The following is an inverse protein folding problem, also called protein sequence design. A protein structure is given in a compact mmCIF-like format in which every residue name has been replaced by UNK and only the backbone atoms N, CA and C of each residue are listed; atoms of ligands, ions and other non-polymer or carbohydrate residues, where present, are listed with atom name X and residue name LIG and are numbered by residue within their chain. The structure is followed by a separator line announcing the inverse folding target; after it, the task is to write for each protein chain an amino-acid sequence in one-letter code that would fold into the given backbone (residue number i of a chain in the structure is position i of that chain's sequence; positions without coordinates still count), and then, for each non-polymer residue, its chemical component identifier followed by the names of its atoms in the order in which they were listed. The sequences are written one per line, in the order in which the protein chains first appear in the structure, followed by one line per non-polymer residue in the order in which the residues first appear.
data_IF_111317116161
#
_entry.id   IF_111317116161
#
_cell.length_a   1.000
_cell.length_b   1.000
_cell.length_c   1.000
_cell.angle_alpha   90.00
_cell.angle_beta   90.00
_cell.angle_gamma   90.00
#
_symmetry.space_group_name_H-M   'P 1'
#
loop_
_entity.id
_entity.type
_entity.pdbx_description
1 polymer ?
#
# COMPACT_ATOMS: atom_id res chain seq x y z
N UNK A 1 6.39 -27.22 -46.82
CA UNK A 1 6.23 -28.22 -46.02
C UNK A 1 7.36 -28.62 -45.03
N UNK A 2 7.58 -27.81 -43.96
CA UNK A 2 7.90 -28.28 -43.04
C UNK A 2 7.58 -27.64 -41.53
N UNK A 3 6.69 -28.48 -40.87
CA UNK A 3 6.10 -28.42 -39.96
C UNK A 3 6.46 -28.51 -38.31
N UNK A 4 6.22 -27.84 -37.48
CA UNK A 4 6.09 -27.97 -35.60
C UNK A 4 7.70 -27.55 -35.23
N UNK A 5 8.18 -26.70 -34.40
CA UNK A 5 7.35 -26.50 -33.19
C UNK A 5 6.77 -25.54 -32.46
N UNK A 6 5.51 -25.35 -31.95
CA UNK A 6 5.09 -24.14 -30.71
C UNK A 6 6.33 -24.56 -29.75
N UNK A 7 6.82 -22.98 -29.35
CA UNK A 7 8.26 -23.09 -28.42
C UNK A 7 7.29 -22.67 -26.91
N UNK A 8 6.67 -23.23 -25.87
CA UNK A 8 5.04 -22.45 -24.86
C UNK A 8 6.33 -21.44 -24.29
N UNK A 9 5.70 -21.07 -23.80
CA UNK A 9 5.05 -20.33 -23.03
C UNK A 9 5.82 -19.55 -21.19
N UNK A 10 6.82 -19.26 -21.97
CA UNK A 10 8.22 -19.07 -20.61
C UNK A 10 8.45 -17.95 -20.84
N UNK A 11 8.12 -16.57 -21.58
CA UNK A 11 8.63 -15.37 -21.60
C UNK A 11 7.29 -14.40 -21.26
N UNK A 12 6.85 -14.61 -19.91
CA UNK A 12 5.76 -13.61 -19.69
C UNK A 12 7.31 -11.83 -19.45
N UNK A 13 6.80 -11.51 -20.41
CA UNK A 13 8.02 -10.47 -20.70
C UNK A 13 7.95 -9.94 -19.06
N UNK A 14 9.19 -9.75 -18.15
CA UNK A 14 9.23 -9.13 -17.15
C UNK A 14 8.80 -7.76 -17.44
N UNK A 15 8.46 -7.18 -16.33
CA UNK A 15 8.02 -5.54 -16.91
C UNK A 15 9.31 -5.07 -17.12
N UNK A 16 8.89 -3.86 -18.02
CA UNK A 16 10.42 -3.01 -17.94
C UNK A 16 10.61 -1.54 -16.25
N UNK A 17 12.10 -0.95 -16.42
CA UNK A 17 12.01 -0.34 -15.31
C UNK A 17 11.31 0.74 -15.02
N UNK A 18 10.79 1.29 -16.41
CA UNK A 18 9.49 2.36 -16.48
C UNK A 18 8.12 1.92 -15.77
N UNK A 19 7.91 0.15 -16.26
CA UNK A 19 7.15 -0.07 -15.94
C UNK A 19 6.53 -0.43 -14.18
N UNK A 20 7.48 -0.46 -13.91
CA UNK A 20 7.99 -0.46 -12.04
C UNK A 20 8.22 0.53 -11.49
N UNK A 21 8.29 1.59 -12.04
CA UNK A 21 8.31 2.98 -11.68
C UNK A 21 7.02 3.86 -11.19
N UNK A 22 6.59 3.35 -12.67
CA UNK A 22 4.50 4.12 -12.78
C UNK A 22 4.06 3.01 -11.96
N UNK A 23 4.54 1.62 -10.81
CA UNK A 23 3.73 1.08 -10.15
C UNK A 23 3.88 1.54 -8.83
N UNK A 24 5.58 1.91 -8.47
CA UNK A 24 6.21 2.65 -7.74
C UNK A 24 5.20 4.11 -6.95
N UNK A 25 4.97 4.77 -8.00
CA UNK A 25 4.32 5.81 -8.13
C UNK A 25 2.52 5.62 -7.79
N UNK A 26 2.23 5.00 -8.23
CA UNK A 26 0.79 4.45 -7.83
C UNK A 26 0.55 4.00 -6.50
N UNK A 27 1.47 3.23 -5.63
CA UNK A 27 1.74 2.74 -4.65
C UNK A 27 1.68 4.10 -3.90
N UNK A 28 2.56 5.06 -4.20
CA UNK A 28 2.90 6.11 -3.42
C UNK A 28 0.71 7.24 -3.37
N UNK A 29 0.58 7.14 -4.48
CA UNK A 29 -0.80 7.72 -4.59
C UNK A 29 -2.02 6.97 -3.34
N UNK A 30 -1.83 5.62 -3.75
CA UNK A 30 -2.58 5.03 -2.76
C UNK A 30 -2.53 4.75 -1.29
N UNK A 31 -0.89 4.99 -0.93
CA UNK A 31 -0.50 5.66 0.41
C UNK A 31 -1.24 7.11 0.76
N UNK A 32 -0.94 7.79 -0.26
CA UNK A 32 -1.65 8.96 0.20
C UNK A 32 -3.13 8.87 0.73
N UNK A 33 -3.95 8.21 -0.53
CA UNK A 33 -5.16 8.41 -0.65
C UNK A 33 -5.77 7.42 0.61
N UNK A 34 -4.98 6.34 0.98
CA UNK A 34 -5.30 5.81 2.78
C UNK A 34 -5.02 6.67 3.58
N UNK A 35 -4.18 7.86 3.65
CA UNK A 35 -3.94 8.96 5.04
C UNK A 35 -5.06 9.53 5.27
N UNK A 36 -5.68 9.55 3.52
CA UNK A 36 -6.86 10.70 3.81
C UNK A 36 -8.25 10.00 4.25
N UNK A 37 -8.15 8.64 3.64
CA UNK A 37 -9.12 7.71 4.44
C UNK A 37 -9.24 7.69 5.86
N UNK A 38 -7.99 7.58 6.22
CA UNK A 38 -7.97 7.00 7.91
C UNK A 38 -8.30 8.34 8.71
N UNK A 39 -7.82 9.92 8.16
CA UNK A 39 -8.26 10.50 8.74
C UNK A 39 -9.87 10.98 8.91
N UNK A 40 -10.20 10.57 7.68
CA UNK A 40 -11.51 10.52 7.57
C UNK A 40 -12.42 9.65 8.58
N UNK A 41 -11.97 8.33 9.11
CA UNK A 41 -12.85 7.62 10.06
C UNK A 41 -12.21 7.97 11.38
N UNK A 42 -11.14 8.60 11.37
CA UNK A 42 -10.97 9.23 13.27
C UNK A 42 -12.31 10.05 12.93
N UNK A 43 -12.45 11.69 12.07
CA UNK A 43 -13.07 12.31 12.27
C UNK A 43 -14.98 11.72 12.59
N UNK A 44 -15.19 10.93 11.67
CA UNK A 44 -16.32 10.48 11.87
C UNK A 44 -16.59 9.82 13.01
N UNK A 45 -15.54 8.59 13.75
CA UNK A 45 -15.46 8.01 14.86
C UNK A 45 -15.56 9.11 16.22
N UNK A 46 -14.98 10.47 15.62
CA UNK A 46 -14.81 11.67 17.03
C UNK A 46 -16.22 12.34 16.69
N UNK A 47 -16.81 12.47 16.07
CA UNK A 47 -18.48 12.57 15.96
C UNK A 47 -19.58 11.71 16.74
N UNK A 48 -19.11 10.43 16.52
CA UNK A 48 -20.57 9.54 16.79
C UNK A 48 -19.76 8.18 17.63
N UNK A 49 -18.75 9.06 18.66
CA UNK A 49 -18.66 7.69 19.55
C UNK A 49 -19.57 8.38 20.64
N UNK A 50 -20.04 9.36 20.85
CA UNK A 50 -20.81 9.40 21.84
C UNK A 50 -22.05 8.72 21.82
N UNK A 51 -22.31 8.10 20.61
CA UNK A 51 -23.81 7.48 20.33
C UNK A 51 -23.87 6.26 20.89
N UNK A 52 -22.16 5.68 21.35
CA UNK A 52 -22.41 4.19 21.80
C UNK A 52 -22.06 3.94 23.14
N UNK A 53 -23.05 3.23 23.54
CA UNK A 53 -23.46 3.39 25.15
C UNK A 53 -22.77 2.18 25.76
N UNK A 54 -22.59 1.15 24.88
CA UNK A 54 -22.56 -0.39 25.82
C UNK A 54 -20.95 -0.52 25.60
N UNK A 55 -20.12 -1.30 26.38
CA UNK A 55 -19.10 -1.62 26.93
C UNK A 55 -18.28 -2.27 25.67
N UNK A 56 -18.88 -3.09 24.71
CA UNK A 56 -17.76 -3.46 24.10
C UNK A 56 -18.16 -2.57 22.44
N UNK A 57 -19.24 -1.63 23.01
CA UNK A 57 -18.96 -0.44 21.76
C UNK A 57 -17.62 -0.10 21.92
N UNK A 58 -17.10 0.73 22.85
CA UNK A 58 -16.19 1.73 23.74
C UNK A 58 -15.03 0.31 23.39
N UNK A 59 -14.98 -0.49 23.74
CA UNK A 59 -13.60 -1.35 23.16
C UNK A 59 -13.52 -1.86 21.46
N UNK A 60 -14.78 -1.39 20.83
CA UNK A 60 -14.04 -1.55 19.47
C UNK A 60 -14.05 -0.06 18.95
N UNK A 61 -14.35 0.82 19.61
CA UNK A 61 -13.79 2.17 19.01
C UNK A 61 -12.36 2.44 19.71
N UNK A 62 -11.91 1.98 20.81
CA UNK A 62 -10.14 1.59 20.94
C UNK A 62 -9.55 1.27 20.14
N UNK A 63 -10.18 -0.10 19.43
CA UNK A 63 -9.68 -0.93 18.24
C UNK A 63 -9.24 -0.24 17.02
N UNK A 64 -10.64 0.78 16.68
CA UNK A 64 -9.91 1.49 15.21
C UNK A 64 -9.09 2.48 15.62
N UNK A 65 -9.43 2.87 16.88
CA UNK A 65 -8.57 4.21 17.10
C UNK A 65 -6.93 3.89 17.18
N UNK A 66 -6.60 2.76 17.68
CA UNK A 66 -5.67 2.10 17.63
C UNK A 66 -4.69 2.14 16.26
N UNK A 67 -5.76 1.36 15.57
CA UNK A 67 -6.01 0.91 14.14
C UNK A 67 -5.35 2.39 13.61
N UNK A 68 -6.29 2.98 13.17
CA UNK A 68 -5.66 4.30 12.34
C UNK A 68 -4.83 5.29 13.05
N UNK A 69 -4.18 5.43 14.65
CA UNK A 69 -2.91 5.97 15.25
C UNK A 69 -1.63 5.01 14.60
N UNK A 70 -1.97 3.81 14.62
CA UNK A 70 -1.00 2.82 14.35
C UNK A 70 -0.11 3.37 12.66
N UNK A 71 -1.58 3.20 11.63
CA UNK A 71 -0.80 2.61 10.44
C UNK A 71 -1.10 4.62 9.80
N UNK A 72 -1.46 5.47 10.51
CA UNK A 72 -1.16 6.77 10.22
C UNK A 72 -0.27 7.24 10.50
N UNK A 73 0.42 7.55 11.57
CA UNK A 73 1.79 7.57 12.23
C UNK A 73 3.13 6.79 11.71
N UNK A 74 2.92 5.89 11.73
CA UNK A 74 3.93 4.83 11.84
C UNK A 74 3.83 4.09 10.54
N UNK A 75 3.08 3.32 10.27
CA UNK A 75 2.90 2.03 9.10
C UNK A 75 2.99 2.66 7.65
N UNK A 76 2.03 3.22 7.35
CA UNK A 76 2.10 4.37 6.18
C UNK A 76 3.24 5.49 6.26
N UNK A 77 4.04 5.99 6.92
CA UNK A 77 5.10 6.62 6.51
C UNK A 77 6.53 5.87 6.55
N UNK A 78 6.70 4.53 6.81
CA UNK A 78 7.48 4.02 6.71
C UNK A 78 7.41 3.49 5.42
N UNK A 79 6.22 2.34 4.85
CA UNK A 79 5.95 1.89 3.51
C UNK A 79 6.11 3.03 2.46
N UNK A 80 5.85 4.87 3.24
CA UNK A 80 6.29 5.57 1.86
C UNK A 80 7.67 5.64 1.97
N UNK A 81 7.97 5.94 3.04
CA UNK A 81 9.53 5.94 2.91
C UNK A 81 10.45 4.78 2.27
N UNK A 82 10.48 3.60 2.47
CA UNK A 82 10.76 2.77 1.49
C UNK A 82 10.80 3.31 -0.27
N UNK A 83 9.34 3.14 -0.61
CA UNK A 83 8.91 3.58 -1.90
C UNK A 83 9.95 4.73 -2.21
N UNK A 84 9.80 5.41 -1.81
CA UNK A 84 10.65 6.67 -1.96
C UNK A 84 12.18 6.67 -1.95
N UNK A 85 12.70 6.05 -1.25
CA UNK A 85 13.99 5.25 -1.34
C UNK A 85 14.40 4.66 -2.66
N UNK A 86 13.26 3.24 -2.74
CA UNK A 86 13.83 2.91 -4.03
C UNK A 86 13.93 3.67 -5.38
N UNK A 87 12.73 4.64 -5.14
CA UNK A 87 12.90 5.62 -6.38
C UNK A 87 14.15 6.87 -6.40
N UNK A 88 14.55 7.07 -5.15
CA UNK A 88 15.83 7.98 -4.99
C UNK A 88 16.92 6.79 -5.60
N UNK A 89 16.78 5.15 -5.03
CA UNK A 89 18.16 4.52 -5.55
C UNK A 89 18.16 4.16 -7.42
N UNK A 90 16.73 4.06 -8.29
CA UNK A 90 16.79 4.04 -9.69
C UNK A 90 17.21 5.58 -9.90
N UNK A 91 16.98 6.22 -9.66
CA UNK A 91 17.24 7.39 -10.11
C UNK A 91 18.82 8.01 -10.23
N UNK A 92 19.36 7.72 -8.71
CA UNK A 92 20.98 7.52 -8.67
C UNK A 92 21.36 6.66 -9.30
N UNK A 93 20.97 5.26 -9.57
CA UNK A 93 22.25 4.34 -10.84
C UNK A 93 21.65 5.03 -12.49
N UNK A 94 21.02 5.54 -12.66
CA UNK A 94 20.59 6.37 -13.84
C UNK A 94 21.47 7.04 -13.81
N UNK A 95 21.38 8.22 -13.07
CA UNK A 95 22.66 9.31 -13.10
C UNK A 95 24.08 8.59 -13.19
N UNK A 96 24.34 7.58 -12.76
CA UNK A 96 25.59 7.33 -12.69
C UNK A 96 26.51 7.26 -13.79
N UNK A 97 28.07 7.41 -13.88
CA UNK A 97 28.77 7.84 -14.52
C UNK A 97 28.71 6.41 -15.69
N UNK A 98 28.05 5.15 -15.17
CA UNK A 98 28.10 3.89 -15.91
C UNK A 98 26.47 3.54 -16.92
N UNK A 99 25.80 4.88 -16.12
CA UNK A 99 24.29 4.42 -16.21
C UNK A 99 23.78 3.37 -16.33
N UNK A 100 24.00 2.53 -15.85
CA UNK A 100 24.10 0.64 -15.62
C UNK A 100 23.02 0.93 -14.55
N UNK A 101 21.69 0.31 -14.73
CA UNK A 101 20.95 -0.07 -13.14
C UNK A 101 21.33 -1.76 -12.64
N UNK A 102 21.30 -1.71 -11.65
CA UNK A 102 21.10 -3.06 -11.17
C UNK A 102 20.06 -3.98 -10.86
N UNK A 103 19.59 -4.10 -12.25
CA UNK A 103 17.93 -4.57 -12.04
C UNK A 103 17.85 -5.36 -11.26
N UNK A 104 18.57 -6.81 -11.11
CA UNK A 104 18.53 -8.00 -10.33
C UNK A 104 18.03 -7.17 -8.67
N UNK A 105 18.73 -6.06 -8.20
CA UNK A 105 18.80 -5.76 -7.13
C UNK A 105 17.60 -5.02 -6.86
N UNK A 106 16.97 -3.87 -7.88
CA UNK A 106 16.30 -3.07 -7.93
C UNK A 106 14.99 -4.08 -8.19
N UNK A 107 14.51 -4.86 -8.61
CA UNK A 107 13.36 -5.70 -8.96
C UNK A 107 13.11 -6.86 -7.35
N UNK A 108 14.13 -6.84 -7.16
CA UNK A 108 14.08 -7.66 -5.47
C UNK A 108 13.42 -6.89 -4.44
N UNK A 109 13.99 -5.30 -4.59
CA UNK A 109 13.66 -4.93 -3.55
C UNK A 109 12.47 -4.48 -4.00
N UNK A 110 11.98 -4.04 -5.20
CA UNK A 110 10.32 -3.48 -5.43
C UNK A 110 9.53 -4.88 -5.21
N UNK A 111 9.80 -5.90 -5.70
CA UNK A 111 8.75 -7.06 -5.25
C UNK A 111 8.80 -7.30 -3.42
N UNK A 112 9.41 -6.23 -2.36
CA UNK A 112 9.44 -6.89 -1.02
C UNK A 112 8.61 -5.56 -0.91
N UNK A 113 8.36 -4.46 -1.57
CA UNK A 113 7.77 -3.42 -1.38
C UNK A 113 5.93 -3.79 -1.82
N UNK A 114 6.19 -4.39 -3.27
CA UNK A 114 4.55 -4.77 -3.74
C UNK A 114 3.88 -5.71 -2.74
N UNK A 115 4.87 -7.01 -1.92
CA UNK A 115 4.46 -7.66 -0.57
C UNK A 115 3.77 -6.80 0.23
N UNK A 116 4.54 -5.91 0.76
CA UNK A 116 4.23 -5.07 2.06
C UNK A 116 2.94 -4.00 1.45
N UNK A 117 2.87 -3.33 0.38
CA UNK A 117 1.51 -2.56 0.01
C UNK A 117 0.52 -3.72 -0.31
N UNK A 118 0.95 -4.56 -0.78
CA UNK A 118 -0.38 -5.87 -0.69
C UNK A 118 -0.81 -6.07 0.39
N UNK A 119 -0.38 -6.54 1.61
CA UNK A 119 -0.74 -6.96 2.93
C UNK A 119 -1.27 -5.52 3.60
N UNK A 120 -0.92 -4.53 3.28
CA UNK A 120 -1.31 -2.85 3.87
C UNK A 120 -3.09 -2.86 3.48
N UNK A 121 -2.61 -3.33 1.97
CA UNK A 121 -4.36 -2.64 1.03
C UNK A 121 -5.28 -3.82 1.51
N UNK A 122 -4.91 -5.08 1.64
CA UNK A 122 -5.70 -6.03 2.67
C UNK A 122 -6.16 -5.63 3.70
N UNK A 123 -5.39 -5.33 4.72
CA UNK A 123 -5.92 -5.13 6.43
C UNK A 123 -6.52 -3.55 6.15
N UNK A 124 -6.25 -2.37 5.28
CA UNK A 124 -7.67 -1.29 5.21
C UNK A 124 -8.57 -1.64 4.37
N UNK A 125 -8.63 -2.69 3.72
CA UNK A 125 -10.13 -2.88 2.88
C UNK A 125 -10.63 -3.71 4.20
N UNK A 126 -10.28 -4.68 5.00
CA UNK A 126 -10.88 -5.39 5.69
C UNK A 126 -11.55 -4.32 7.01
N UNK A 127 -10.63 -3.91 7.36
CA UNK A 127 -11.32 -2.74 8.46
C UNK A 127 -12.42 -1.63 8.09
N UNK A 128 -12.01 -1.45 6.84
CA UNK A 128 -12.69 -0.16 6.39
C UNK A 128 -14.10 -1.04 6.23
N UNK A 129 -14.37 -1.91 5.71
CA UNK A 129 -15.92 -2.99 5.60
C UNK A 129 -16.26 -2.91 7.08
N UNK A 130 -15.24 -3.67 7.78
CA UNK A 130 -15.78 -3.90 9.53
C UNK A 130 -16.23 -1.98 10.28
N UNK A 131 -15.55 -0.98 10.24
CA UNK A 131 -15.37 0.34 10.02
C UNK A 131 -17.49 0.95 9.75
N UNK A 132 -17.54 0.42 8.66
CA UNK A 132 -18.78 0.85 7.83
C UNK A 132 -19.66 0.30 8.77
N UNK A 133 -19.71 -0.59 9.19
CA UNK A 133 -20.67 -1.77 9.14
C UNK A 133 -20.77 -1.36 10.68
N UNK A 134 -20.00 -0.79 11.88
CA UNK A 134 -19.80 -0.60 13.15
C UNK A 134 -20.38 1.19 12.75
N UNK A 135 -20.22 1.40 12.37
CA UNK A 135 -20.82 3.22 12.27
C UNK A 135 -21.81 3.36 11.77
N UNK A 136 -22.44 3.24 10.71
CA UNK A 136 -23.81 3.22 9.68
C UNK A 136 -24.93 3.13 10.63
N UNK A 137 -24.78 2.34 11.92
CA UNK A 137 -25.77 2.80 12.62
C UNK A 137 -26.64 3.93 13.57
N UNK A 138 -25.54 4.79 13.37
CA UNK A 138 -25.60 6.20 14.27
C UNK A 138 -24.99 7.40 13.14
N UNK A 139 -25.07 6.69 12.08
CA UNK A 139 -24.77 8.06 10.44
C UNK A 139 -26.65 8.16 10.37
#
# INVERSE_FOLDING_TARGET
MTNLKQSSGKYLLELGLEDLHHESKNWLSEIELWQVELSFFQKLLGNHAKDFKSIDDKKKIEQFQNFILFYSKELLLEVKNEVEGHEKSLASQLQSKTGRVNEATYRTNHHKIEEKIGGIRGQIHFKKTDFFKFIEPVI
#
